data_IF_273657890487
#
_entry.id   IF_273657890487
#
_cell.length_a   1.000
_cell.length_b   1.000
_cell.length_c   1.000
_cell.angle_alpha   90.00
_cell.angle_beta   90.00
_cell.angle_gamma   90.00
#
_symmetry.space_group_name_H-M   'P 1'
#
loop_
_entity.id
_entity.type
_entity.pdbx_description
1 polymer ?
#
# COMPACT_ATOMS: atom_id res chain seq x y z
N UNK A 1 6.30 100.78 -11.15
CA UNK A 1 5.08 100.74 -10.85
C UNK A 1 4.13 100.16 -10.48
N UNK A 2 3.10 100.07 -9.38
CA UNK A 2 1.92 99.96 -8.96
C UNK A 2 1.68 98.48 -8.82
N UNK A 3 1.64 97.55 -8.14
CA UNK A 3 0.60 98.05 -7.13
C UNK A 3 0.41 96.75 -6.06
N UNK A 4 -0.14 96.66 -4.59
CA UNK A 4 -0.63 96.79 -3.67
C UNK A 4 -2.12 95.48 -4.48
N UNK A 5 -2.03 94.13 -4.02
CA UNK A 5 -2.44 93.49 -2.98
C UNK A 5 -3.51 92.20 -3.10
N UNK A 6 -3.16 91.28 -2.00
CA UNK A 6 -3.39 91.55 -1.12
C UNK A 6 -2.83 90.10 0.00
N UNK A 7 -2.71 90.39 0.97
CA UNK A 7 -2.33 90.04 2.55
C UNK A 7 -3.85 89.57 3.17
N UNK A 8 -3.69 88.10 3.01
CA UNK A 8 -4.24 87.68 4.53
C UNK A 8 -3.64 86.49 5.29
N UNK A 9 -1.91 86.75 5.95
CA UNK A 9 -2.58 86.75 7.31
C UNK A 9 -3.59 85.85 8.46
N UNK A 10 -2.93 84.11 8.67
CA UNK A 10 -2.74 84.77 10.13
C UNK A 10 -1.54 84.00 10.60
N UNK A 11 -0.50 84.17 11.03
CA UNK A 11 -0.23 84.34 12.18
C UNK A 11 0.23 83.29 12.71
N UNK A 12 1.95 83.16 13.31
CA UNK A 12 2.54 84.44 13.64
C UNK A 12 3.82 83.31 13.91
N UNK A 13 4.87 84.84 13.47
CA UNK A 13 5.90 84.45 14.67
C UNK A 13 7.35 83.68 13.73
N UNK A 14 7.92 83.67 13.02
CA UNK A 14 9.44 84.81 12.90
C UNK A 14 9.83 84.62 13.99
N UNK A 15 11.48 83.75 13.43
CA UNK A 15 12.58 85.02 12.58
C UNK A 15 13.10 83.81 12.16
N UNK A 16 13.65 83.80 10.66
CA UNK A 16 15.03 84.10 10.36
C UNK A 16 15.54 85.59 10.57
N UNK A 17 16.80 85.13 10.66
CA UNK A 17 17.97 86.17 10.35
C UNK A 17 19.52 86.18 11.06
N UNK A 18 20.06 85.80 9.55
CA UNK A 18 21.69 85.43 10.26
C UNK A 18 22.69 86.51 9.88
N UNK A 19 23.78 86.53 11.39
CA UNK A 19 25.04 87.02 11.06
C UNK A 19 26.21 86.46 12.00
N UNK A 20 26.64 86.05 11.88
CA UNK A 20 27.93 85.33 12.23
C UNK A 20 28.81 86.53 12.99
N UNK A 21 29.52 86.07 14.02
CA UNK A 21 31.07 86.68 14.82
C UNK A 21 31.26 85.46 15.67
N UNK A 22 32.32 84.71 14.76
CA UNK A 22 32.59 83.48 14.88
C UNK A 22 32.90 83.10 16.43
N UNK A 23 32.60 81.80 17.45
CA UNK A 23 33.20 81.18 18.82
C UNK A 23 32.33 80.38 19.78
N UNK A 24 32.46 79.88 20.15
CA UNK A 24 32.22 79.50 21.70
C UNK A 24 32.04 78.26 21.74
N UNK A 25 32.32 77.01 22.73
CA UNK A 25 32.12 76.20 23.35
C UNK A 25 31.08 75.34 22.68
N UNK A 26 31.40 73.68 23.51
CA UNK A 26 30.13 72.89 23.97
C UNK A 26 30.10 71.91 23.27
N UNK A 27 29.97 70.74 23.83
CA UNK A 27 29.90 69.14 23.15
C UNK A 27 28.70 68.39 22.97
N UNK A 28 28.54 67.40 22.08
CA UNK A 28 27.44 66.74 22.11
C UNK A 28 27.82 65.55 20.79
N UNK A 29 28.17 64.52 21.27
CA UNK A 29 28.48 63.30 20.97
C UNK A 29 26.82 62.39 20.48
N UNK A 30 26.65 62.18 19.51
CA UNK A 30 25.14 61.74 19.20
C UNK A 30 25.87 60.12 19.48
N UNK A 31 24.58 59.04 20.09
CA UNK A 31 24.91 57.77 19.72
C UNK A 31 24.80 56.93 18.60
N UNK A 32 25.03 56.28 18.02
CA UNK A 32 25.02 54.99 17.04
C UNK A 32 23.63 54.73 17.73
N UNK A 33 22.86 54.80 16.80
CA UNK A 33 21.15 54.32 17.02
C UNK A 33 21.62 52.06 16.94
N UNK A 34 21.49 51.86 17.97
CA UNK A 34 21.78 50.07 17.53
C UNK A 34 20.14 49.95 17.40
N UNK A 35 20.28 49.09 16.16
CA UNK A 35 19.39 48.24 15.29
C UNK A 35 18.94 47.18 16.15
N UNK A 36 17.51 47.10 17.27
CA UNK A 36 17.11 46.05 17.57
C UNK A 36 16.19 45.55 16.67
N UNK A 37 16.40 44.06 16.69
CA UNK A 37 15.72 43.42 15.94
C UNK A 37 13.75 43.26 16.07
N UNK A 38 12.91 43.56 15.71
CA UNK A 38 11.76 43.63 16.39
C UNK A 38 11.21 41.98 16.46
N UNK A 39 11.49 41.24 17.46
CA UNK A 39 11.24 40.18 17.70
C UNK A 39 10.82 39.95 19.54
N UNK A 40 10.14 40.29 19.88
CA UNK A 40 9.63 40.10 21.37
C UNK A 40 10.05 38.88 21.68
N UNK A 41 10.65 38.20 22.83
CA UNK A 41 10.61 36.73 23.16
C UNK A 41 9.33 36.18 23.45
N UNK A 42 7.95 36.57 23.64
CA UNK A 42 6.76 35.97 23.76
C UNK A 42 6.38 35.20 22.18
N UNK A 43 6.44 36.35 21.48
CA UNK A 43 6.33 36.57 19.56
C UNK A 43 6.92 34.52 19.32
N UNK A 44 8.39 34.81 19.68
CA UNK A 44 9.31 33.66 19.48
C UNK A 44 8.80 32.49 19.81
N UNK A 45 8.02 32.24 20.91
CA UNK A 45 7.47 31.23 22.00
C UNK A 45 6.26 31.01 21.40
N UNK A 46 5.33 31.93 20.60
CA UNK A 46 4.53 31.62 19.98
C UNK A 46 4.15 30.89 18.85
N UNK A 47 5.14 31.13 17.82
CA UNK A 47 6.13 30.67 16.63
C UNK A 47 6.93 29.43 16.86
N UNK A 48 7.43 28.81 18.11
CA UNK A 48 7.59 27.56 18.52
C UNK A 48 6.43 26.46 18.44
N UNK A 49 5.42 26.87 19.73
CA UNK A 49 4.22 26.67 19.88
C UNK A 49 3.41 25.99 18.77
N UNK A 50 3.06 27.45 17.75
CA UNK A 50 2.61 27.04 16.63
C UNK A 50 2.78 26.29 15.17
N UNK A 51 4.26 26.00 15.21
CA UNK A 51 5.33 24.75 14.36
C UNK A 51 5.11 23.43 15.44
N UNK A 52 4.99 23.59 16.43
CA UNK A 52 5.05 21.81 17.02
C UNK A 52 3.38 21.63 17.02
N UNK A 53 2.63 22.44 16.91
CA UNK A 53 1.69 22.04 16.99
C UNK A 53 0.96 21.41 16.01
N UNK A 54 1.73 22.44 14.44
CA UNK A 54 1.61 21.68 13.40
C UNK A 54 2.22 20.47 12.67
N UNK A 55 3.10 20.28 13.58
CA UNK A 55 3.89 18.76 13.16
C UNK A 55 3.30 18.19 14.21
N UNK A 56 2.53 17.77 15.35
CA UNK A 56 2.15 16.79 16.07
C UNK A 56 -0.10 16.86 14.98
N UNK A 57 0.04 18.08 14.23
CA UNK A 57 -0.94 17.96 13.17
C UNK A 57 -0.74 16.66 12.17
N UNK A 58 0.25 16.98 11.59
CA UNK A 58 0.45 16.14 10.89
C UNK A 58 1.32 15.06 10.75
N UNK A 59 1.64 14.73 11.96
CA UNK A 59 1.78 13.32 12.24
C UNK A 59 0.19 12.58 12.62
N UNK A 60 -0.69 13.22 13.38
CA UNK A 60 -2.07 12.60 13.73
C UNK A 60 -2.85 12.22 12.07
N UNK A 61 -2.24 12.87 11.46
CA UNK A 61 -3.51 12.97 9.72
C UNK A 61 -2.62 11.74 8.91
N UNK A 62 -1.07 11.64 9.16
CA UNK A 62 -0.28 10.14 8.64
C UNK A 62 -0.76 8.88 8.86
N UNK A 63 -1.09 8.94 9.96
CA UNK A 63 -1.63 7.30 10.71
C UNK A 63 -2.75 7.11 9.74
N UNK A 64 -4.15 7.57 9.91
CA UNK A 64 -5.05 7.27 9.28
C UNK A 64 -5.75 6.83 7.64
N UNK A 65 -4.04 7.01 6.73
CA UNK A 65 -4.77 6.61 5.47
C UNK A 65 -4.76 5.30 4.86
N UNK A 66 -4.48 4.16 5.96
CA UNK A 66 -4.04 2.43 5.61
C UNK A 66 -5.20 2.48 5.81
N UNK A 67 -6.24 2.11 5.10
CA UNK A 67 -7.74 1.39 5.22
C UNK A 67 -6.76 0.00 4.76
N UNK A 68 -6.57 -0.76 5.46
CA UNK A 68 -6.34 -2.22 5.29
C UNK A 68 -7.87 -2.89 4.63
N UNK A 69 -7.78 -2.73 3.05
CA UNK A 69 -8.97 -3.36 2.48
C UNK A 69 -8.75 -5.00 3.24
N UNK A 70 -10.22 -5.37 3.74
CA UNK A 70 -10.77 -6.21 4.47
C UNK A 70 -10.01 -7.55 3.25
N UNK A 71 -9.75 -8.24 3.44
CA UNK A 71 -8.61 -9.72 2.83
C UNK A 71 -10.34 -9.99 2.15
N UNK A 72 -10.27 -10.27 0.70
CA UNK A 72 -11.57 -11.16 0.23
C UNK A 72 -11.70 -12.17 0.18
N UNK A 73 -13.14 -13.15 0.20
CA UNK A 73 -13.08 -14.23 0.23
C UNK A 73 -12.45 -15.18 -1.08
N UNK A 74 -11.85 -16.03 -0.59
CA UNK A 74 -11.41 -17.06 -1.87
C UNK A 74 -11.76 -18.32 -1.52
N UNK A 75 -12.48 -18.74 -3.24
CA UNK A 75 -12.67 -19.94 -3.33
C UNK A 75 -12.02 -20.90 -4.28
N UNK A 76 -11.67 -22.00 -3.81
CA UNK A 76 -10.69 -23.31 -4.63
C UNK A 76 -12.27 -24.19 -5.02
N UNK A 77 -12.67 -24.21 -5.85
CA UNK A 77 -13.39 -24.89 -6.70
C UNK A 77 -12.64 -26.20 -7.47
N UNK A 78 -12.72 -27.76 -6.79
CA UNK A 78 -11.50 -28.41 -8.03
C UNK A 78 -12.77 -29.80 -7.96
N UNK A 79 -13.08 -29.68 -9.26
CA UNK A 79 -14.16 -30.97 -10.12
C UNK A 79 -13.23 -31.89 -10.51
N UNK A 80 -12.90 -33.48 -9.62
CA UNK A 80 -12.95 -34.48 -10.33
C UNK A 80 -13.18 -34.87 -11.84
N UNK A 81 -12.04 -35.24 -12.52
CA UNK A 81 -11.85 -36.33 -13.44
C UNK A 81 -12.43 -34.96 -15.32
N UNK A 82 -12.65 -33.62 -14.69
CA UNK A 82 -12.99 -32.64 -15.41
C UNK A 82 -12.51 -32.33 -16.45
N UNK A 83 -12.52 -32.74 -18.07
CA UNK A 83 -11.22 -32.34 -18.77
C UNK A 83 -11.97 -31.31 -19.28
N UNK A 84 -10.74 -30.33 -19.85
CA UNK A 84 -10.84 -28.55 -20.45
C UNK A 84 -12.20 -28.90 -21.89
N UNK A 85 -12.20 -29.76 -22.72
CA UNK A 85 -12.78 -30.59 -23.77
C UNK A 85 -14.24 -30.74 -23.46
N UNK A 86 -14.76 -30.93 -22.54
CA UNK A 86 -16.01 -31.32 -22.03
C UNK A 86 -16.92 -29.89 -21.23
N UNK A 87 -16.18 -28.85 -21.23
CA UNK A 87 -17.17 -27.42 -20.54
C UNK A 87 -17.28 -26.52 -21.99
N UNK A 88 -18.25 -25.91 -21.93
CA UNK A 88 -18.60 -25.06 -23.07
C UNK A 88 -17.92 -23.77 -23.19
N UNK A 89 -17.29 -23.60 -21.95
CA UNK A 89 -16.49 -22.42 -21.65
C UNK A 89 -14.93 -22.66 -23.00
N UNK A 90 -15.05 -23.58 -22.85
CA UNK A 90 -13.35 -24.14 -24.40
C UNK A 90 -13.85 -25.09 -25.27
N UNK A 91 -15.04 -24.98 -25.45
CA UNK A 91 -15.83 -25.67 -26.85
C UNK A 91 -16.25 -26.80 -27.24
N UNK A 92 -17.15 -27.35 -26.10
CA UNK A 92 -17.71 -28.17 -26.12
C UNK A 92 -19.07 -28.05 -27.04
N UNK A 93 -19.96 -28.70 -27.28
CA UNK A 93 -20.60 -27.85 -28.39
C UNK A 93 -22.10 -28.89 -27.79
N UNK A 94 -22.11 -29.85 -27.28
CA UNK A 94 -22.87 -31.48 -27.44
C UNK A 94 -23.37 -30.94 -25.45
N UNK A 95 -22.34 -30.58 -24.49
CA UNK A 95 -23.08 -30.86 -23.61
C UNK A 95 -22.99 -28.83 -23.02
N UNK A 96 -23.87 -28.46 -22.25
CA UNK A 96 -23.36 -26.91 -21.88
C UNK A 96 -23.45 -26.87 -19.99
N UNK A 97 -22.48 -26.15 -20.12
CA UNK A 97 -21.86 -25.83 -18.36
C UNK A 97 -22.27 -24.35 -18.09
N UNK A 98 -23.96 -23.92 -18.08
CA UNK A 98 -24.08 -22.31 -17.86
C UNK A 98 -23.52 -21.63 -17.28
N UNK A 99 -23.21 -22.52 -16.02
CA UNK A 99 -22.28 -21.60 -14.84
C UNK A 99 -20.77 -21.13 -14.50
N UNK A 100 -20.44 -22.48 -15.24
CA UNK A 100 -19.16 -22.02 -15.81
C UNK A 100 -18.65 -21.42 -16.56
N UNK A 101 -19.80 -21.07 -17.42
CA UNK A 101 -19.35 -19.88 -19.05
C UNK A 101 -19.83 -18.94 -18.10
N UNK A 102 -21.03 -19.00 -17.17
CA UNK A 102 -20.74 -17.45 -16.57
C UNK A 102 -19.83 -16.98 -15.89
N UNK A 103 -19.27 -17.83 -15.35
CA UNK A 103 -17.61 -17.46 -14.32
C UNK A 103 -16.77 -17.57 -15.16
N UNK A 104 -16.27 -18.09 -16.69
CA UNK A 104 -15.64 -17.72 -17.45
C UNK A 104 -15.71 -16.41 -18.10
N UNK A 105 -16.74 -16.10 -18.61
CA UNK A 105 -17.35 -14.50 -18.86
C UNK A 105 -16.73 -13.43 -18.30
N UNK A 106 -17.17 -13.88 -16.65
CA UNK A 106 -17.10 -12.67 -15.66
C UNK A 106 -15.34 -12.29 -15.33
N UNK A 107 -14.67 -13.72 -15.53
CA UNK A 107 -13.63 -13.63 -15.66
C UNK A 107 -12.19 -14.02 -15.84
N UNK A 108 -11.15 -14.62 -16.17
CA UNK A 108 -10.49 -15.08 -16.59
C UNK A 108 -10.35 -16.56 -16.94
N UNK A 109 -10.04 -17.31 -18.45
CA UNK A 109 -10.08 -17.98 -18.89
C UNK A 109 -8.91 -18.79 -19.39
N UNK A 110 -8.04 -19.63 -18.74
CA UNK A 110 -7.02 -20.39 -18.79
C UNK A 110 -7.13 -21.33 -20.05
N UNK A 111 -6.65 -20.74 -20.88
CA UNK A 111 -6.70 -21.52 -22.11
C UNK A 111 -5.77 -22.79 -21.90
N UNK A 112 -4.66 -22.38 -21.32
CA UNK A 112 -3.43 -23.63 -21.25
C UNK A 112 -2.96 -23.33 -19.45
N UNK A 113 -3.92 -24.37 -18.59
CA UNK A 113 -4.07 -24.98 -17.58
C UNK A 113 -4.10 -26.58 -17.94
N UNK A 114 -2.30 -26.71 -17.10
CA UNK A 114 -2.24 -28.18 -17.25
C UNK A 114 -2.15 -28.85 -15.74
N UNK A 115 -2.61 -29.98 -15.52
CA UNK A 115 -2.30 -31.00 -14.00
C UNK A 115 -1.13 -31.35 -14.16
N UNK A 116 -0.46 -31.20 -13.13
CA UNK A 116 0.84 -31.39 -12.49
C UNK A 116 0.89 -33.21 -12.86
N UNK A 117 -0.19 -33.71 -12.73
CA UNK A 117 -0.11 -35.15 -12.61
C UNK A 117 -1.83 -35.87 -13.30
N UNK A 118 -1.55 -37.13 -13.96
CA UNK A 118 -2.45 -37.63 -14.08
C UNK A 118 -3.44 -38.28 -13.22
N UNK A 119 -3.12 -38.17 -12.18
CA UNK A 119 -3.83 -39.04 -10.73
C UNK A 119 -4.54 -37.49 -9.97
N UNK A 120 -5.33 -38.10 -9.18
CA UNK A 120 -6.31 -36.60 -8.11
C UNK A 120 -5.24 -36.64 -7.21
N UNK A 121 -4.91 -37.84 -6.19
CA UNK A 121 -3.82 -37.72 -5.54
C UNK A 121 -2.85 -36.87 -5.04
N UNK A 122 -1.90 -37.11 -6.27
CA UNK A 122 -0.51 -36.07 -6.49
C UNK A 122 -1.00 -34.87 -7.39
N UNK A 123 -2.19 -34.68 -7.88
CA UNK A 123 -2.40 -33.22 -8.72
C UNK A 123 -3.02 -32.13 -7.25
N UNK A 124 -3.23 -33.00 -6.19
CA UNK A 124 -3.95 -32.33 -5.15
C UNK A 124 -3.08 -31.46 -4.39
N UNK A 125 -2.20 -32.72 -4.02
CA UNK A 125 -0.84 -32.61 -3.34
C UNK A 125 -0.18 -31.21 -3.69
N UNK A 126 0.33 -31.41 -5.11
CA UNK A 126 1.03 -30.51 -5.83
C UNK A 126 0.00 -29.06 -5.87
N UNK A 127 -1.07 -28.85 -6.25
CA UNK A 127 -2.10 -27.65 -5.95
C UNK A 127 -1.65 -27.03 -4.81
N UNK A 128 -1.80 -27.88 -3.56
CA UNK A 128 -2.16 -27.36 -2.36
C UNK A 128 -0.53 -26.76 -1.67
N UNK A 129 0.37 -27.27 -1.85
CA UNK A 129 1.72 -27.09 -1.67
C UNK A 129 2.22 -26.46 -2.76
N UNK A 130 2.03 -25.94 -3.95
CA UNK A 130 2.74 -24.92 -4.78
C UNK A 130 4.50 -25.86 -5.47
N UNK A 131 4.01 -27.70 -4.91
CA UNK A 131 5.74 -28.13 -5.24
C UNK A 131 5.08 -29.47 -6.01
N UNK A 132 6.05 -29.97 -6.95
CA UNK A 132 6.14 -31.10 -7.93
C UNK A 132 5.41 -32.20 -7.51
N UNK A 133 4.76 -33.22 -7.99
CA UNK A 133 4.36 -34.54 -7.39
C UNK A 133 5.96 -35.02 -6.89
N UNK A 134 6.42 -35.36 -7.24
CA UNK A 134 8.10 -35.56 -7.61
C UNK A 134 9.23 -35.43 -6.02
N UNK A 135 9.04 -33.95 -5.65
CA UNK A 135 9.03 -33.14 -4.86
C UNK A 135 8.43 -33.88 -3.53
N UNK A 136 7.48 -34.61 -3.67
CA UNK A 136 6.35 -34.23 -2.60
C UNK A 136 6.38 -36.41 -2.40
N UNK A 137 7.20 -37.28 -3.37
CA UNK A 137 7.20 -38.55 -3.24
C UNK A 137 5.96 -38.68 -3.79
N UNK A 138 4.93 -38.19 -4.20
CA UNK A 138 4.07 -38.76 -4.43
C UNK A 138 4.01 -38.72 -6.46
N UNK A 139 4.74 -39.43 -6.87
CA UNK A 139 4.97 -39.90 -8.32
C UNK A 139 4.35 -41.56 -8.32
N UNK A 140 3.94 -41.45 -9.72
CA UNK A 140 3.98 -43.30 -10.18
C UNK A 140 4.83 -44.12 -10.11
N UNK A 141 4.55 -45.30 -10.01
CA UNK A 141 5.48 -46.61 -10.39
C UNK A 141 5.61 -46.68 -11.66
N UNK A 142 6.81 -47.32 -11.73
CA UNK A 142 7.59 -47.41 -13.59
C UNK A 142 6.59 -48.67 -13.51
N UNK A 143 5.92 -49.14 -14.63
CA UNK A 143 5.13 -49.76 -15.06
C UNK A 143 5.82 -50.90 -15.40
N UNK A 144 6.12 -52.24 -14.86
CA UNK A 144 6.51 -53.34 -15.68
C UNK A 144 7.75 -54.13 -14.42
N UNK A 145 7.95 -53.75 -13.54
CA UNK A 145 8.90 -53.84 -12.35
C UNK A 145 8.28 -54.62 -11.28
N UNK A 146 8.51 -56.27 -10.89
CA UNK A 146 8.52 -56.78 -9.51
C UNK A 146 8.65 -55.62 -8.46
N UNK A 147 9.47 -54.94 -8.37
CA UNK A 147 9.73 -53.93 -7.37
C UNK A 147 8.59 -52.69 -7.62
N UNK A 148 8.09 -52.10 -8.41
CA UNK A 148 6.74 -51.65 -8.94
C UNK A 148 5.78 -52.09 -7.87
N UNK A 149 5.54 -53.14 -8.27
CA UNK A 149 4.20 -54.05 -7.56
C UNK A 149 4.85 -54.17 -5.58
N UNK A 150 5.80 -53.94 -5.32
CA UNK A 150 6.05 -54.50 -3.86
C UNK A 150 6.14 -52.79 -3.87
N UNK A 151 6.62 -52.18 -4.18
CA UNK A 151 6.46 -50.05 -4.50
C UNK A 151 4.89 -49.76 -4.42
N UNK A 152 4.21 -50.48 -4.91
CA UNK A 152 2.68 -50.22 -4.76
C UNK A 152 2.00 -50.78 -3.63
N UNK A 153 2.03 -51.68 -3.23
CA UNK A 153 2.11 -52.28 -1.76
C UNK A 153 2.57 -51.22 -0.70
N UNK A 154 3.11 -50.49 -0.68
CA UNK A 154 3.83 -49.39 0.27
C UNK A 154 3.10 -47.95 -0.25
N UNK A 155 2.72 -47.85 -1.66
CA UNK A 155 1.74 -46.66 -1.75
C UNK A 155 0.86 -46.41 -1.47
N UNK A 156 -0.26 -47.68 -1.07
CA UNK A 156 -1.66 -47.43 -0.11
C UNK A 156 -1.34 -47.08 1.05
N UNK A 157 -0.88 -46.81 1.74
CA UNK A 157 -0.15 -45.97 2.59
C UNK A 157 0.29 -44.57 2.57
N UNK A 158 0.96 -44.44 1.52
CA UNK A 158 1.60 -43.35 1.43
C UNK A 158 1.45 -42.02 0.01
N UNK A 159 0.97 -42.95 -1.04
CA UNK A 159 0.93 -41.76 -1.91
C UNK A 159 -0.56 -41.30 -1.74
N UNK A 160 -1.48 -41.12 -0.83
CA UNK A 160 -2.74 -40.73 -0.50
C UNK A 160 -2.72 -39.36 0.86
N UNK A 161 -1.43 -39.78 1.10
CA UNK A 161 -1.33 -38.81 2.07
C UNK A 161 -0.23 -37.78 2.32
N UNK A 162 -0.47 -36.77 2.53
CA UNK A 162 0.82 -35.37 2.62
C UNK A 162 1.63 -35.42 3.53
N UNK A 163 2.78 -35.91 4.22
CA UNK A 163 3.90 -35.49 5.16
C UNK A 163 3.35 -34.26 5.69
N UNK A 164 3.15 -34.76 6.95
CA UNK A 164 3.15 -34.17 7.93
C UNK A 164 3.50 -32.69 8.12
N UNK A 165 4.91 -32.47 7.67
CA UNK A 165 5.56 -31.41 7.43
C UNK A 165 5.34 -30.28 6.06
N UNK A 166 4.42 -30.60 5.04
CA UNK A 166 4.48 -30.05 4.29
C UNK A 166 3.67 -28.73 4.73
N UNK A 167 3.89 -27.57 3.98
CA UNK A 167 2.89 -26.28 4.42
C UNK A 167 2.20 -25.83 3.36
N UNK A 168 0.30 -26.08 3.69
CA UNK A 168 -0.68 -25.86 2.44
C UNK A 168 -0.71 -24.35 2.32
N UNK A 169 -1.59 -24.36 1.16
CA UNK A 169 -2.50 -23.11 0.95
C UNK A 169 -3.06 -22.30 2.00
N UNK A 170 -4.05 -24.06 3.05
CA UNK A 170 -4.81 -23.56 3.93
C UNK A 170 -3.96 -22.76 4.74
N UNK A 171 -2.81 -23.56 4.84
CA UNK A 171 -1.99 -22.83 6.41
C UNK A 171 -1.64 -21.67 6.21
N UNK A 172 -0.85 -21.44 5.09
CA UNK A 172 -0.28 -19.99 4.69
C UNK A 172 -1.95 -19.19 4.85
N UNK A 173 -2.82 -19.40 4.30
CA UNK A 173 -3.99 -18.24 4.35
C UNK A 173 -4.65 -18.29 5.89
N UNK A 174 -4.80 -19.65 6.76
CA UNK A 174 -4.61 -19.27 8.05
C UNK A 174 -3.71 -18.16 8.40
N UNK A 175 -2.59 -18.65 8.67
CA UNK A 175 -1.11 -17.63 9.26
C UNK A 175 -1.95 -16.19 8.62
N UNK A 176 -2.28 -16.02 7.51
CA UNK A 176 -2.86 -14.53 7.17
C UNK A 176 -4.00 -14.03 7.90
N UNK A 177 -4.94 -14.74 8.48
CA UNK A 177 -5.70 -14.31 9.17
C UNK A 177 -7.04 -14.99 8.65
N UNK A 178 -7.16 -15.65 7.28
CA UNK A 178 -8.12 -16.03 7.20
C UNK A 178 -8.99 -17.64 7.85
N UNK A 179 -10.09 -17.77 7.95
CA UNK A 179 -10.90 -18.65 8.36
C UNK A 179 -10.82 -19.91 7.04
N UNK A 180 -9.99 -21.03 7.60
CA UNK A 180 -10.09 -21.89 6.03
C UNK A 180 -10.88 -22.95 6.29
N UNK A 181 -12.10 -23.79 5.55
CA UNK A 181 -12.26 -24.85 5.65
C UNK A 181 -12.62 -25.78 4.17
N UNK A 182 -12.85 -27.00 4.55
CA UNK A 182 -12.67 -27.43 3.02
C UNK A 182 -13.55 -28.80 3.35
N UNK A 183 -14.68 -28.67 1.92
CA UNK A 183 -15.94 -29.86 1.74
C UNK A 183 -15.50 -30.66 0.48
N UNK A 184 -15.64 -32.09 0.56
CA UNK A 184 -15.30 -32.66 -0.46
C UNK A 184 -16.89 -33.78 0.23
N UNK A 185 -16.71 -34.66 -1.23
CA UNK A 185 -18.61 -35.08 -1.36
C UNK A 185 -18.09 -36.49 -1.62
#
# INVERSE_FOLDING_TARGET
>A
MRGLGPKCNNNSVNRTTAVVLRGRRGPCYSPVSEWEPPLDGGTMRRVIYWILAAVVAVGLTAGAGCSRRSPRAVFLIVIDNARADRLSAYGERMYRTPHIDSLAAGGVLFKRAVSTSTWSAPAMGSMLTSRYPTQLGLVEAPVGDEAAVEWNARREQTAHTLASGETTLAEILRGAGYSTAAFVN
#
